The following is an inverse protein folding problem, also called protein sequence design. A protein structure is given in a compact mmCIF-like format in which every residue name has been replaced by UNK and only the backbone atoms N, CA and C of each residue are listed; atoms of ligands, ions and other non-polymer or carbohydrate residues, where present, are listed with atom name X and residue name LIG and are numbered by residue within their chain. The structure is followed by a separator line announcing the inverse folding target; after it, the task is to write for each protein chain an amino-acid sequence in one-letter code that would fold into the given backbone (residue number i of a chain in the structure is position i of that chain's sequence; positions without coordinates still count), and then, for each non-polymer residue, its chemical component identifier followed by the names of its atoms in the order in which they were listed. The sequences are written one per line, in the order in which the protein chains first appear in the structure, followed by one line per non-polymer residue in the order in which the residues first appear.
data_IF_930972405604
#
_entry.id   IF_930972405604
#
_cell.length_a   1.000
_cell.length_b   1.000
_cell.length_c   1.000
_cell.angle_alpha   90.00
_cell.angle_beta   90.00
_cell.angle_gamma   90.00
#
_symmetry.space_group_name_H-M   'P 1'
#
loop_
_entity.id
_entity.type
_entity.pdbx_description
1 polymer ?
#
# COMPACT_ATOMS: atom_id res chain seq x y z
N UNK A 1 -3.59 20.32 23.30
CA UNK A 1 -3.25 20.24 21.99
C UNK A 1 -2.26 18.80 21.92
N UNK A 2 -2.71 17.74 21.71
CA UNK A 2 -1.76 16.75 21.72
C UNK A 2 -0.26 16.70 22.02
N UNK A 3 0.51 16.14 22.50
CA UNK A 3 2.28 16.14 22.18
C UNK A 3 2.48 15.60 21.12
N UNK A 4 3.17 16.06 20.06
CA UNK A 4 3.08 15.26 18.99
C UNK A 4 4.54 14.13 18.89
N UNK A 5 3.89 13.05 19.49
CA UNK A 5 4.87 11.93 19.69
C UNK A 5 4.89 11.43 18.31
N UNK A 6 6.30 10.90 18.16
CA UNK A 6 6.53 10.32 17.08
C UNK A 6 5.73 8.44 16.99
N UNK A 7 5.62 8.25 15.91
CA UNK A 7 5.17 6.77 15.59
C UNK A 7 5.66 5.64 16.64
N UNK A 8 6.88 5.17 16.74
CA UNK A 8 7.40 4.14 17.59
C UNK A 8 7.24 4.87 19.12
N UNK A 9 6.81 6.17 19.75
CA UNK A 9 6.38 6.49 20.92
C UNK A 9 5.04 5.90 21.48
N UNK A 10 4.27 6.11 19.95
CA UNK A 10 2.78 5.67 20.45
C UNK A 10 2.92 3.98 20.24
N UNK A 11 3.43 3.49 19.52
CA UNK A 11 3.58 1.72 19.15
C UNK A 11 4.09 1.29 20.65
N UNK A 12 5.29 2.11 21.10
CA UNK A 12 6.23 1.55 22.07
C UNK A 12 4.79 1.89 23.84
N UNK A 13 4.37 2.91 23.38
CA UNK A 13 2.67 3.30 24.49
C UNK A 13 1.66 2.10 24.43
N UNK A 14 1.74 1.42 23.10
CA UNK A 14 0.55 0.83 22.89
C UNK A 14 1.29 -0.90 23.56
N UNK A 15 2.25 -1.04 23.34
CA UNK A 15 3.04 -2.48 23.84
C UNK A 15 2.45 -2.17 25.43
N UNK A 16 2.78 -0.69 26.11
CA UNK A 16 2.15 -0.93 27.87
C UNK A 16 1.19 -1.43 27.65
N UNK A 17 0.35 -0.65 27.05
CA UNK A 17 -0.90 -0.51 26.98
C UNK A 17 -1.96 -2.13 27.00
N UNK A 18 -1.30 -2.71 26.48
CA UNK A 18 -1.98 -4.22 26.16
C UNK A 18 -1.17 -5.27 27.26
N UNK A 19 -0.68 -4.67 28.07
CA UNK A 19 0.30 -5.33 29.46
C UNK A 19 1.43 -5.98 28.49
N UNK A 20 2.00 -5.56 27.02
CA UNK A 20 3.54 -6.16 27.20
C UNK A 20 4.34 -5.30 28.05
N UNK A 21 5.87 -6.10 27.86
CA UNK A 21 7.37 -5.43 28.35
C UNK A 21 7.87 -4.86 26.86
N UNK A 22 8.19 -3.49 26.89
CA UNK A 22 8.49 -3.41 25.32
C UNK A 22 10.13 -3.11 25.58
N UNK A 23 10.62 -3.58 26.94
CA UNK A 23 12.10 -3.82 26.80
C UNK A 23 12.77 -4.91 26.90
N UNK A 24 12.00 -6.19 26.60
CA UNK A 24 12.08 -7.70 26.23
C UNK A 24 13.03 -7.85 24.67
N UNK A 25 13.82 -8.62 25.18
CA UNK A 25 14.87 -8.70 24.10
C UNK A 25 13.86 -8.77 22.50
N UNK A 26 12.88 -9.62 22.59
CA UNK A 26 11.88 -9.52 21.36
C UNK A 26 11.05 -8.55 20.88
N UNK A 27 11.17 -7.42 21.85
CA UNK A 27 10.02 -6.23 21.47
C UNK A 27 11.14 -4.79 21.82
N UNK A 28 11.77 -4.97 22.20
CA UNK A 28 13.04 -3.46 22.15
C UNK A 28 12.94 -3.12 20.83
N UNK A 29 12.86 -3.76 19.99
CA UNK A 29 13.03 -3.24 18.25
C UNK A 29 11.67 -3.09 17.61
N UNK A 30 10.25 -3.19 18.34
CA UNK A 30 9.11 -3.62 17.58
C UNK A 30 8.67 -2.07 17.62
N UNK A 31 9.06 -1.19 18.23
CA UNK A 31 8.55 0.08 17.48
C UNK A 31 8.94 0.76 16.62
N UNK A 32 10.03 0.24 16.21
CA UNK A 32 10.79 0.92 14.90
C UNK A 32 10.56 0.15 13.53
N UNK A 33 10.52 -1.05 13.87
CA UNK A 33 9.95 -2.62 13.15
C UNK A 33 8.35 -2.01 12.15
N UNK A 34 6.98 -1.58 13.50
CA UNK A 34 5.70 -1.00 13.03
C UNK A 34 5.90 0.22 12.68
N UNK A 35 6.35 0.82 12.78
CA UNK A 35 6.31 2.59 12.44
C UNK A 35 7.03 2.19 10.87
N UNK A 36 7.97 1.65 10.38
CA UNK A 36 8.77 1.46 8.96
C UNK A 36 7.42 0.47 8.48
N UNK A 37 6.63 -0.56 8.83
CA UNK A 37 6.22 -1.26 8.66
C UNK A 37 4.72 -0.37 8.09
N UNK A 38 4.31 0.83 8.89
CA UNK A 38 3.22 1.67 8.38
C UNK A 38 3.63 2.67 6.85
N UNK A 39 4.79 2.91 7.12
CA UNK A 39 5.52 3.53 6.05
C UNK A 39 5.30 2.98 4.43
N UNK A 40 5.62 1.62 4.64
CA UNK A 40 5.28 0.79 3.79
C UNK A 40 4.05 0.69 3.39
N UNK A 41 3.06 0.42 3.94
CA UNK A 41 1.67 0.05 3.80
C UNK A 41 0.79 0.85 3.40
N UNK A 42 1.25 2.40 4.08
CA UNK A 42 0.48 3.84 3.88
C UNK A 42 1.45 4.19 2.58
N UNK A 43 2.36 4.21 2.19
CA UNK A 43 3.16 4.90 1.01
C UNK A 43 2.55 5.12 -0.17
N UNK A 44 1.45 4.80 -0.57
CA UNK A 44 0.32 4.89 -1.34
C UNK A 44 0.06 6.43 -1.57
N UNK A 45 0.15 6.68 -0.24
CA UNK A 45 -1.01 8.32 -0.16
C UNK A 45 0.02 9.49 -0.26
N UNK A 46 1.61 8.95 -0.73
CA UNK A 46 2.40 9.85 -0.79
C UNK A 46 3.24 9.62 -2.67
N UNK A 47 2.13 8.70 -3.18
CA UNK A 47 2.54 8.37 -4.70
C UNK A 47 1.21 9.15 -5.42
N UNK A 48 1.94 9.41 -6.98
CA UNK A 48 0.95 10.16 -7.82
C UNK A 48 0.71 9.08 -9.03
N UNK A 49 -0.30 8.74 -9.04
CA UNK A 49 -0.76 7.92 -10.41
C UNK A 49 0.09 8.38 -11.35
N UNK A 50 -0.07 9.47 -12.17
CA UNK A 50 0.87 9.78 -13.30
C UNK A 50 2.63 9.04 -13.13
N UNK A 51 2.84 9.59 -12.42
CA UNK A 51 4.40 9.07 -12.02
C UNK A 51 4.33 7.49 -11.57
N UNK A 52 3.23 7.06 -10.93
CA UNK A 52 3.20 5.22 -11.35
C UNK A 52 3.27 4.82 -12.45
N UNK A 53 2.38 5.37 -13.81
CA UNK A 53 2.07 5.46 -14.71
C UNK A 53 3.09 5.46 -15.80
N UNK A 54 4.02 6.86 -15.36
CA UNK A 54 5.16 6.81 -16.57
C UNK A 54 5.01 6.92 -17.46
N UNK A 55 5.89 6.81 -18.64
CA UNK A 55 5.98 6.90 -19.94
C UNK A 55 5.65 5.22 -21.17
N UNK A 56 5.23 3.88 -20.06
CA UNK A 56 4.79 2.93 -20.30
C UNK A 56 3.40 2.85 -21.13
N UNK A 57 2.79 4.04 -22.02
CA UNK A 57 1.79 3.99 -22.79
C UNK A 57 2.47 3.53 -24.49
N UNK A 58 1.80 2.84 -25.07
CA UNK A 58 1.98 2.44 -26.38
C UNK A 58 0.52 2.63 -27.19
N UNK A 59 1.34 3.33 -28.67
CA UNK A 59 -0.23 3.56 -29.24
C UNK A 59 -0.33 2.35 -30.39
N UNK A 60 -1.30 1.60 -29.97
CA UNK A 60 -1.59 0.19 -30.95
C UNK A 60 -3.27 0.64 -31.58
N UNK A 61 -3.53 0.41 -32.47
CA UNK A 61 -4.73 0.48 -32.72
C UNK A 61 -5.54 -0.86 -32.15
N UNK A 62 -5.37 -0.98 -31.01
CA UNK A 62 -6.98 -1.97 -30.03
C UNK A 62 -7.94 -1.15 -29.99
N UNK A 63 -9.10 -1.78 -30.15
CA UNK A 63 -9.92 -1.11 -30.07
C UNK A 63 -10.90 -2.56 -28.90
N UNK A 64 -10.57 -3.25 -28.58
CA UNK A 64 -11.15 -4.40 -28.19
C UNK A 64 -10.52 -4.46 -26.50
N UNK A 65 -11.51 -5.12 -25.69
CA UNK A 65 -11.61 -5.11 -23.89
C UNK A 65 -9.86 -5.54 -23.79
N UNK A 66 -9.00 -4.57 -23.47
CA UNK A 66 -7.80 -5.41 -22.50
C UNK A 66 -8.29 -5.78 -21.10
N UNK A 67 -7.73 -7.03 -19.98
CA UNK A 67 -8.15 -7.47 -18.76
C UNK A 67 -7.10 -7.93 -18.65
N UNK A 68 -6.40 -6.99 -17.13
CA UNK A 68 -5.46 -7.66 -16.51
C UNK A 68 -5.95 -8.45 -15.32
N UNK A 69 -6.02 -9.61 -14.82
CA UNK A 69 -6.66 -10.64 -13.60
C UNK A 69 -5.76 -10.63 -12.69
N UNK A 70 -6.36 -10.87 -11.88
CA UNK A 70 -5.30 -12.29 -10.70
C UNK A 70 -4.06 -10.82 -10.13
N UNK A 71 -4.64 -9.64 -10.30
CA UNK A 71 -3.44 -9.07 -9.41
C UNK A 71 -4.38 -9.02 -7.81
N UNK A 72 -2.76 -9.28 -7.05
CA UNK A 72 -2.62 -9.93 -5.46
C UNK A 72 -3.02 -8.15 -4.70
N UNK A 73 -3.47 -7.80 -3.88
CA UNK A 73 -3.66 -6.86 -3.26
C UNK A 73 -3.42 -7.02 -1.69
N UNK A 74 -2.91 -6.20 -0.95
CA UNK A 74 -2.75 -5.93 0.10
C UNK A 74 -2.61 -4.36 0.57
N UNK A 75 -3.92 -4.14 1.30
CA UNK A 75 -4.71 -3.14 2.08
C UNK A 75 -4.57 -3.25 3.56
N UNK A 76 -4.98 -2.15 4.03
CA UNK A 76 -5.28 -2.11 5.67
C UNK A 76 -6.92 -1.34 5.52
N UNK A 77 -7.78 -2.33 6.36
CA UNK A 77 -8.92 -1.49 7.02
C UNK A 77 -8.56 0.02 7.42
N UNK A 78 -9.54 0.85 7.37
CA UNK A 78 -9.18 2.00 7.77
C UNK A 78 -10.20 2.38 9.26
N UNK A 79 -11.19 1.52 9.42
CA UNK A 79 -11.80 1.33 10.91
C UNK A 79 -11.23 0.37 11.77
N UNK A 80 -10.48 -0.50 11.46
CA UNK A 80 -10.19 -1.47 12.54
C UNK A 80 -8.53 -1.32 12.38
N UNK A 81 -7.55 -1.15 10.89
CA UNK A 81 -6.06 -0.93 10.73
C UNK A 81 -5.67 -2.00 10.74
N UNK A 82 -6.71 -3.36 10.44
CA UNK A 82 -6.39 -4.97 10.31
C UNK A 82 -5.97 -5.04 8.65
N UNK A 83 -5.25 -6.18 8.45
CA UNK A 83 -5.20 -5.91 6.91
C UNK A 83 -6.58 -6.78 6.54
N UNK A 84 -6.53 -6.32 4.91
CA UNK A 84 -7.20 -7.14 4.03
C UNK A 84 -6.85 -7.79 2.85
N UNK A 85 -7.04 -8.38 2.34
CA UNK A 85 -6.21 -8.77 1.08
C UNK A 85 -7.26 -9.42 0.27
N UNK A 86 -6.79 -9.81 -0.88
CA UNK A 86 -8.04 -10.37 -1.85
C UNK A 86 -7.47 -9.87 -3.55
N UNK A 87 -8.24 -10.05 -4.62
CA UNK A 87 -7.53 -9.95 -6.18
C UNK A 87 -8.24 -8.69 -6.57
N UNK A 88 -7.38 -7.29 -7.23
CA UNK A 88 -8.41 -6.36 -8.20
C UNK A 88 -8.25 -7.21 -9.66
N UNK A 89 -9.61 -7.10 -10.27
CA UNK A 89 -8.95 -7.48 -11.90
C UNK A 89 -9.78 -6.01 -12.50
N UNK A 90 -8.35 -5.52 -13.36
CA UNK A 90 -8.60 -4.32 -14.38
C UNK A 90 -8.92 -4.29 -15.69
N UNK A 91 -10.20 -4.29 -16.39
CA UNK A 91 -11.39 -4.41 -17.82
C UNK A 91 -10.66 -2.46 -18.16
N UNK A 92 -10.56 -2.62 -19.37
CA UNK A 92 -10.87 -1.65 -20.39
C UNK A 92 -10.40 -1.46 -21.91
N UNK A 93 -11.33 -0.57 -22.51
CA UNK A 93 -11.45 -0.86 -23.71
C UNK A 93 -10.17 0.60 -24.42
N UNK A 94 -9.15 0.30 -24.79
CA UNK A 94 -8.07 1.29 -25.18
C UNK A 94 -8.90 2.18 -26.44
N UNK A 95 -8.39 3.82 -26.91
CA UNK A 95 -8.20 4.54 -27.92
C UNK A 95 -7.33 4.80 -28.22
N UNK A 96 -6.64 4.10 -29.09
CA UNK A 96 -5.10 4.30 -29.74
C UNK A 96 -3.92 4.32 -28.64
N UNK A 97 -4.21 3.97 -27.04
CA UNK A 97 -3.70 3.90 -26.23
C UNK A 97 -3.54 2.37 -25.30
N UNK A 98 -2.56 2.17 -25.53
CA UNK A 98 -2.33 0.85 -24.61
C UNK A 98 -1.78 1.01 -22.94
N UNK A 99 -1.75 0.57 -22.38
CA UNK A 99 -0.99 0.83 -20.53
C UNK A 99 -0.31 -0.57 -20.71
N UNK A 100 1.40 -0.37 -20.48
CA UNK A 100 1.66 -1.30 -19.87
C UNK A 100 1.19 -2.53 -19.20
N UNK A 101 1.16 -3.25 -18.77
CA UNK A 101 0.41 -4.30 -17.49
C UNK A 101 1.52 -3.94 -16.42
N UNK A 102 2.50 -4.43 -16.32
CA UNK A 102 2.98 -3.53 -15.12
C UNK A 102 2.90 -2.82 -14.03
N UNK A 103 2.31 -1.55 -15.59
CA UNK A 103 2.26 -0.23 -14.89
C UNK A 103 0.52 -0.57 -14.27
N UNK A 104 -0.84 -1.51 -14.44
CA UNK A 104 -1.50 -1.97 -14.47
C UNK A 104 -1.84 -2.43 -12.89
N UNK A 105 -0.72 -3.14 -12.38
CA UNK A 105 -0.47 -3.78 -10.94
C UNK A 105 0.27 -2.89 -10.15
N UNK A 106 1.23 -1.95 -10.61
CA UNK A 106 1.43 -0.78 -9.93
C UNK A 106 1.13 0.35 -9.31
N UNK A 107 -0.45 0.38 -10.12
CA UNK A 107 -1.38 1.55 -9.92
C UNK A 107 -2.29 0.50 -9.20
N UNK A 108 -2.23 -0.40 -8.67
CA UNK A 108 -3.39 -1.13 -7.57
C UNK A 108 -2.77 -1.33 -6.57
N UNK A 109 -1.05 -0.93 -6.44
CA UNK A 109 -0.54 -0.90 -5.08
C UNK A 109 -0.10 0.19 -4.18
#
# INVERSE_FOLDING_TARGET
MAEDKSTEALIRQLLLNIGENPDREGLAKTPERVAKSFEFLLRGYQQRPEEVMGDAIFHEDCNHMVIVRDIEVYSLCEHHMLPFFGRCHIGYIPKGQVYGVSKLARLVD
#
